data_IF_093917696045
#
_entry.id   IF_093917696045
#
_cell.length_a   1.000
_cell.length_b   1.000
_cell.length_c   1.000
_cell.angle_alpha   90.00
_cell.angle_beta   90.00
_cell.angle_gamma   90.00
#
_symmetry.space_group_name_H-M   'P 1'
#
loop_
_entity.id
_entity.type
_entity.pdbx_description
1 polymer ?
#
# COMPACT_ATOMS: atom_id res chain seq x y z
N UNK A 1 -28.79 -65.97 -49.14
CA UNK A 1 -28.51 -65.52 -47.57
C UNK A 1 -27.96 -64.53 -47.33
N UNK A 2 -28.77 -63.04 -46.80
CA UNK A 2 -28.30 -62.14 -46.74
C UNK A 2 -27.79 -61.87 -45.91
N UNK A 3 -26.22 -61.37 -45.63
CA UNK A 3 -25.85 -60.51 -44.39
C UNK A 3 -24.84 -59.47 -44.94
N UNK A 4 -26.13 -57.87 -45.26
CA UNK A 4 -25.63 -56.75 -43.87
C UNK A 4 -24.90 -56.41 -43.95
N UNK A 5 -25.08 -55.18 -44.17
CA UNK A 5 -24.02 -53.50 -44.19
C UNK A 5 -24.21 -53.24 -43.13
N UNK A 6 -22.90 -53.47 -41.81
CA UNK A 6 -22.74 -52.66 -40.93
C UNK A 6 -22.39 -51.61 -40.86
N UNK A 7 -23.27 -50.14 -40.11
CA UNK A 7 -22.70 -48.60 -40.92
C UNK A 7 -21.52 -48.54 -40.40
N UNK A 8 -21.00 -47.61 -40.52
CA UNK A 8 -19.40 -47.06 -40.53
C UNK A 8 -19.57 -46.18 -39.14
N UNK A 9 -19.29 -46.79 -38.13
CA UNK A 9 -19.28 -45.62 -36.85
C UNK A 9 -18.64 -44.33 -37.41
N UNK A 10 -18.80 -42.92 -37.23
CA UNK A 10 -18.11 -41.59 -37.27
C UNK A 10 -17.26 -42.12 -36.25
N UNK A 11 -16.23 -40.98 -37.22
CA UNK A 11 -15.10 -40.74 -36.64
C UNK A 11 -15.99 -39.44 -35.64
N UNK A 12 -16.04 -40.08 -34.51
CA UNK A 12 -16.09 -38.60 -33.52
C UNK A 12 -14.30 -38.77 -33.11
N UNK A 13 -14.04 -37.81 -33.73
CA UNK A 13 -12.44 -36.90 -33.45
C UNK A 13 -13.05 -35.88 -32.14
N UNK A 14 -12.89 -36.58 -30.57
CA UNK A 14 -12.99 -35.83 -29.91
C UNK A 14 -12.19 -34.78 -29.58
N UNK A 15 -13.07 -33.42 -29.72
CA UNK A 15 -12.09 -32.54 -29.65
C UNK A 15 -11.65 -32.03 -28.61
N UNK A 16 -10.60 -32.57 -28.31
CA UNK A 16 -10.09 -32.11 -26.60
C UNK A 16 -10.14 -30.81 -26.48
N UNK A 17 -10.71 -30.29 -25.15
CA UNK A 17 -10.97 -28.96 -25.01
C UNK A 17 -9.44 -28.25 -25.22
N UNK A 18 -9.41 -27.19 -25.06
CA UNK A 18 -7.92 -25.79 -25.32
C UNK A 18 -7.41 -26.46 -23.57
N UNK A 19 -6.21 -26.86 -23.76
CA UNK A 19 -5.59 -26.87 -22.25
C UNK A 19 -5.68 -25.43 -21.60
N UNK A 20 -6.19 -25.01 -20.33
CA UNK A 20 -6.52 -24.16 -19.77
C UNK A 20 -4.56 -23.64 -19.72
N UNK A 21 -4.23 -22.75 -19.94
CA UNK A 21 -2.98 -22.81 -19.57
C UNK A 21 -2.61 -22.33 -18.14
N UNK A 22 -1.70 -23.01 -17.60
CA UNK A 22 -1.44 -23.09 -16.31
C UNK A 22 -1.02 -22.03 -15.40
N UNK A 23 -1.34 -20.94 -14.91
CA UNK A 23 -0.60 -19.39 -14.23
C UNK A 23 0.52 -20.15 -13.28
N UNK A 24 1.63 -19.91 -13.77
CA UNK A 24 2.65 -20.29 -13.31
C UNK A 24 3.10 -18.57 -12.42
N UNK A 25 2.45 -18.32 -10.97
CA UNK A 25 3.32 -16.87 -10.52
C UNK A 25 4.72 -17.43 -10.20
N UNK A 26 5.28 -16.44 -10.88
CA UNK A 26 6.46 -16.06 -11.12
C UNK A 26 6.78 -14.92 -9.68
N UNK A 27 7.09 -15.00 -8.47
CA UNK A 27 7.53 -14.43 -7.46
C UNK A 27 9.14 -14.26 -7.60
N UNK A 28 9.13 -12.85 -8.03
CA UNK A 28 10.43 -11.68 -8.49
C UNK A 28 11.14 -11.53 -6.70
N UNK A 29 11.79 -12.91 -6.30
CA UNK A 29 12.57 -12.89 -4.88
C UNK A 29 13.35 -10.94 -4.57
N UNK A 30 14.27 -11.11 -5.80
CA UNK A 30 14.15 -9.13 -6.01
C UNK A 30 13.79 -7.82 -5.45
N UNK A 31 12.30 -7.69 -5.80
CA UNK A 31 11.32 -7.07 -5.78
C UNK A 31 10.77 -7.53 -4.49
N UNK A 32 11.32 -7.94 -3.49
CA UNK A 32 10.48 -8.00 -2.11
C UNK A 32 11.25 -7.16 -1.15
N UNK A 33 10.18 -6.21 -0.64
CA UNK A 33 10.96 -5.18 0.10
C UNK A 33 11.75 -5.99 1.44
N UNK A 34 12.19 -4.85 1.95
CA UNK A 34 13.71 -5.23 2.69
C UNK A 34 13.02 -5.35 3.85
N UNK A 35 13.62 -6.57 4.84
CA UNK A 35 12.79 -7.37 5.71
C UNK A 35 13.02 -6.48 6.86
N UNK A 36 14.23 -5.83 6.98
CA UNK A 36 14.87 -4.80 7.96
C UNK A 36 13.20 -3.58 8.00
N UNK A 37 13.26 -2.88 6.33
CA UNK A 37 11.89 -2.32 6.78
C UNK A 37 10.60 -2.46 7.16
N UNK A 38 10.46 -4.15 7.01
CA UNK A 38 9.23 -4.32 7.35
C UNK A 38 9.08 -4.76 8.81
N UNK A 39 10.22 -4.92 9.80
CA UNK A 39 9.80 -4.96 10.99
C UNK A 39 10.30 -3.54 11.51
N UNK A 40 10.68 -2.59 11.06
CA UNK A 40 10.34 -1.05 11.47
C UNK A 40 8.96 -0.90 11.33
N UNK A 41 8.25 -1.20 10.78
CA UNK A 41 7.25 -0.79 10.71
C UNK A 41 5.70 -1.25 11.25
N UNK A 42 6.61 -2.67 11.34
CA UNK A 42 5.76 -3.36 12.76
C UNK A 42 6.00 -3.22 13.90
N UNK A 43 7.28 -2.20 14.41
CA UNK A 43 7.28 -1.54 15.58
C UNK A 43 6.70 -0.75 15.67
N UNK A 44 6.90 0.19 14.88
CA UNK A 44 5.87 1.92 14.88
C UNK A 44 4.34 1.11 14.78
N UNK A 45 4.00 -0.05 14.64
CA UNK A 45 2.54 0.17 15.45
C UNK A 45 2.37 -0.27 16.56
N UNK A 46 3.43 -0.29 17.09
CA UNK A 46 3.94 -0.51 18.51
C UNK A 46 3.71 1.52 19.17
N UNK A 47 3.50 2.18 18.85
CA UNK A 47 3.34 3.43 18.64
C UNK A 47 4.91 3.93 18.88
N UNK A 48 6.05 3.33 18.37
CA UNK A 48 7.78 4.25 18.49
C UNK A 48 8.00 4.61 16.69
N UNK A 49 7.66 5.81 16.88
CA UNK A 49 7.58 6.79 15.81
C UNK A 49 9.59 6.28 15.22
N UNK A 50 9.82 5.87 14.38
CA UNK A 50 11.47 5.63 13.97
C UNK A 50 11.52 7.04 12.67
N UNK A 51 12.33 7.77 12.94
CA UNK A 51 12.72 8.03 11.44
C UNK A 51 13.37 7.64 10.71
N UNK A 52 13.41 7.38 9.37
CA UNK A 52 13.37 6.89 7.73
C UNK A 52 13.05 7.94 6.84
N UNK A 53 14.42 7.55 6.16
CA UNK A 53 14.44 8.26 4.61
C UNK A 53 14.45 7.13 3.91
N UNK A 54 13.13 7.15 2.54
CA UNK A 54 13.14 6.19 1.60
C UNK A 54 13.27 6.78 0.62
N UNK A 55 14.17 6.19 -0.34
CA UNK A 55 14.67 6.26 -1.51
C UNK A 55 13.76 5.96 -2.47
N UNK A 56 13.50 6.44 -3.50
CA UNK A 56 11.70 6.20 -4.78
C UNK A 56 12.41 6.81 -5.77
N UNK A 57 12.15 5.55 -6.94
CA UNK A 57 12.41 6.12 -8.55
C UNK A 57 12.12 8.03 -8.62
N UNK A 58 10.80 8.26 -8.49
CA UNK A 58 10.58 9.91 -8.27
C UNK A 58 11.22 10.66 -7.08
N UNK A 59 12.17 10.13 -6.18
CA UNK A 59 12.40 11.58 -5.42
C UNK A 59 13.24 10.62 -4.01
N UNK A 60 13.26 11.51 -3.06
CA UNK A 60 13.68 11.27 -1.65
C UNK A 60 12.43 11.55 -0.76
N UNK A 61 11.82 10.36 0.06
CA UNK A 61 10.91 11.13 1.05
C UNK A 61 11.35 10.83 2.81
N UNK A 62 11.47 12.02 3.60
CA UNK A 62 11.71 11.19 5.33
C UNK A 62 10.77 12.24 6.44
N UNK A 63 10.93 10.99 6.85
CA UNK A 63 9.51 11.10 8.28
C UNK A 63 9.63 10.42 9.45
N UNK A 64 8.73 10.40 10.35
CA UNK A 64 8.47 9.54 11.12
C UNK A 64 7.54 8.07 10.76
N UNK A 65 8.17 6.66 11.00
CA UNK A 65 7.10 5.15 10.70
C UNK A 65 6.22 5.92 11.77
N UNK A 66 5.04 5.88 10.98
CA UNK A 66 3.93 5.58 12.20
C UNK A 66 2.59 4.59 11.96
N UNK A 67 1.76 4.14 12.63
CA UNK A 67 0.93 2.98 12.95
C UNK A 67 0.09 3.35 11.71
N UNK A 68 -0.20 2.32 10.51
CA UNK A 68 -1.04 2.43 9.42
C UNK A 68 -2.70 3.24 9.88
N UNK A 69 -3.32 3.02 11.16
CA UNK A 69 -4.45 3.56 11.01
C UNK A 69 -4.25 4.94 11.24
N UNK A 70 -3.25 5.53 11.42
CA UNK A 70 -3.53 7.04 11.82
C UNK A 70 -2.97 7.59 10.89
N UNK A 71 -3.06 7.26 9.57
CA UNK A 71 -2.58 8.03 8.11
C UNK A 71 -4.56 7.89 8.10
N UNK A 72 -5.20 7.10 8.20
CA UNK A 72 -6.92 6.85 8.13
C UNK A 72 -7.54 7.69 8.82
N UNK A 73 -7.47 7.40 9.76
CA UNK A 73 -7.57 8.48 11.27
C UNK A 73 -7.44 9.91 11.16
N UNK A 74 -6.31 10.72 10.39
CA UNK A 74 -5.90 11.92 10.07
C UNK A 74 -6.78 12.73 8.83
N UNK A 75 -6.62 11.44 7.85
CA UNK A 75 -7.23 11.65 6.56
C UNK A 75 -9.18 11.83 6.50
N UNK A 76 -8.97 11.03 7.41
CA UNK A 76 -10.59 11.16 7.90
C UNK A 76 -11.24 12.67 8.82
N UNK A 77 -10.28 12.74 9.64
CA UNK A 77 -9.95 13.95 10.61
C UNK A 77 -10.19 15.50 9.27
N UNK A 78 -8.96 15.72 8.10
CA UNK A 78 -9.24 16.03 7.59
C UNK A 78 -9.92 17.00 6.94
N UNK A 79 -10.97 15.87 5.94
CA UNK A 79 -12.08 16.15 4.85
C UNK A 79 -13.90 16.62 5.97
N UNK A 80 -13.52 15.74 7.17
CA UNK A 80 -14.77 16.58 7.81
C UNK A 80 -14.05 17.76 8.11
N UNK A 81 -13.43 18.44 8.75
CA UNK A 81 -12.95 19.63 9.19
C UNK A 81 -12.97 20.53 8.38
N UNK A 82 -12.02 19.95 6.79
CA UNK A 82 -12.33 21.02 5.34
C UNK A 82 -13.91 21.47 5.54
N UNK A 83 -14.61 20.37 5.40
CA UNK A 83 -15.97 21.15 5.79
C UNK A 83 -16.68 21.55 6.34
N UNK A 84 -16.65 21.38 7.65
CA UNK A 84 -16.71 22.45 8.93
C UNK A 84 -16.39 23.81 8.65
N UNK A 85 -15.01 24.12 7.46
CA UNK A 85 -14.50 25.62 7.16
C UNK A 85 -15.24 26.37 5.98
N UNK A 86 -16.02 24.87 5.46
CA UNK A 86 -16.53 25.54 4.33
C UNK A 86 -18.04 26.22 4.52
N UNK A 87 -18.77 25.76 5.55
CA UNK A 87 -20.37 25.77 5.87
C UNK A 87 -21.13 25.17 4.99
N UNK A 88 -20.70 24.59 3.61
CA UNK A 88 -21.32 24.20 2.88
C UNK A 88 -22.15 22.87 3.24
N UNK A 89 -23.43 22.84 3.44
CA UNK A 89 -23.94 21.08 4.24
C UNK A 89 -23.87 20.20 2.92
N UNK A 90 -24.03 20.51 1.65
CA UNK A 90 -23.30 19.59 0.55
C UNK A 90 -22.59 18.78 0.51
N UNK A 91 -21.45 20.02 0.62
CA UNK A 91 -19.84 19.31 1.04
C UNK A 91 -19.81 18.58 2.34
N UNK A 92 -20.36 19.00 3.31
CA UNK A 92 -20.55 18.27 4.73
C UNK A 92 -20.91 17.14 4.67
N UNK A 93 -21.96 17.04 3.80
CA UNK A 93 -22.88 15.70 3.55
C UNK A 93 -21.95 14.63 2.62
N UNK A 94 -21.14 14.78 2.25
CA UNK A 94 -20.24 14.52 1.21
C UNK A 94 -18.85 14.12 2.18
N UNK A 95 -18.79 14.77 2.53
CA UNK A 95 -17.21 14.53 3.04
C UNK A 95 -17.14 13.91 4.54
N UNK A 96 -18.46 13.82 4.91
CA UNK A 96 -19.02 12.52 5.77
C UNK A 96 -18.98 11.37 5.12
N UNK A 97 -19.62 10.97 3.98
CA UNK A 97 -20.18 9.67 3.03
C UNK A 97 -18.41 9.63 2.81
N UNK A 98 -17.40 10.36 2.46
CA UNK A 98 -16.12 10.13 2.19
C UNK A 98 -15.53 9.35 3.26
N UNK A 99 -15.72 9.92 4.70
CA UNK A 99 -14.53 9.76 6.08
C UNK A 99 -14.91 8.31 6.21
N UNK A 100 -16.69 8.24 6.21
CA UNK A 100 -16.85 7.19 6.70
C UNK A 100 -16.78 5.56 6.16
N UNK A 101 -16.81 6.09 4.79
CA UNK A 101 -16.64 4.31 3.72
C UNK A 101 -15.48 4.20 3.55
N UNK A 102 -14.34 5.42 3.03
CA UNK A 102 -13.06 5.35 2.56
C UNK A 102 -12.01 5.13 3.88
N UNK A 103 -12.04 5.93 5.02
CA UNK A 103 -11.04 6.40 5.79
C UNK A 103 -11.60 5.48 7.45
N UNK A 104 -12.49 5.85 7.90
CA UNK A 104 -13.00 5.34 8.80
C UNK A 104 -12.85 3.47 9.01
N UNK A 105 -13.36 2.77 8.70
CA UNK A 105 -13.14 1.16 8.85
C UNK A 105 -11.59 1.13 8.67
N UNK A 106 -10.74 1.64 8.59
CA UNK A 106 -9.01 1.16 8.55
C UNK A 106 -8.64 2.21 9.84
N UNK A 107 -8.88 3.16 10.05
CA UNK A 107 -8.85 3.99 11.47
C UNK A 107 -8.74 3.53 13.01
N UNK A 108 -9.71 2.28 12.43
CA UNK A 108 -9.33 1.90 14.34
C UNK A 108 -8.08 0.81 14.42
N UNK A 109 -7.53 0.90 15.32
CA UNK A 109 -6.37 0.17 15.77
C UNK A 109 -6.49 -1.00 15.83
N UNK A 110 -6.16 -2.31 15.05
CA UNK A 110 -5.96 -3.24 15.04
C UNK A 110 -5.68 -3.76 16.12
N UNK A 111 -5.59 -4.94 16.94
CA UNK A 111 -5.00 -5.22 18.10
C UNK A 111 -4.29 -6.49 17.59
N UNK A 112 -3.06 -6.52 18.27
CA UNK A 112 -1.73 -7.46 18.03
C UNK A 112 -2.26 -9.29 17.55
N UNK A 113 -2.99 -9.37 18.11
CA UNK A 113 -3.35 -10.92 17.90
C UNK A 113 -3.64 -11.20 16.72
N UNK A 114 -4.95 -10.22 16.27
CA UNK A 114 -5.26 -10.11 14.99
C UNK A 114 -4.39 -9.92 13.62
N UNK A 115 -3.49 -9.01 13.92
CA UNK A 115 -2.23 -8.64 13.29
C UNK A 115 -1.62 -9.40 13.05
N UNK A 116 -1.05 -10.25 14.03
CA UNK A 116 -0.46 -11.27 13.60
C UNK A 116 -0.77 -12.65 12.82
N UNK A 117 -2.24 -12.60 13.56
CA UNK A 117 -3.12 -13.86 12.89
C UNK A 117 -3.41 -13.13 11.28
N UNK A 118 -3.53 -12.23 10.92
CA UNK A 118 -3.32 -11.38 9.49
C UNK A 118 -2.29 -11.80 8.73
N UNK A 119 -1.13 -11.27 9.35
CA UNK A 119 0.66 -11.31 9.02
C UNK A 119 0.66 -12.72 8.40
N UNK A 120 0.64 -13.81 9.31
CA UNK A 120 0.68 -15.01 8.99
C UNK A 120 -0.27 -15.62 7.64
N UNK A 121 -1.51 -15.45 7.69
CA UNK A 121 -2.45 -15.29 7.02
C UNK A 121 -1.92 -15.22 5.77
N UNK A 122 -1.24 -13.95 5.22
CA UNK A 122 -1.88 -13.72 4.26
C UNK A 122 0.06 -13.59 3.51
N UNK A 123 1.08 -14.11 4.42
CA UNK A 123 2.07 -14.55 4.16
C UNK A 123 3.48 -13.38 3.69
N UNK A 124 3.47 -12.52 4.75
CA UNK A 124 3.70 -11.50 4.26
C UNK A 124 3.64 -10.56 2.99
N UNK A 125 2.27 -9.63 3.15
CA UNK A 125 1.92 -9.52 2.09
C UNK A 125 2.47 -8.81 1.21
N UNK A 126 3.30 -8.32 0.03
CA UNK A 126 4.22 -7.55 -0.82
C UNK A 126 3.40 -6.46 -1.25
N UNK A 127 2.15 -6.30 -0.58
CA UNK A 127 1.52 -5.27 -1.08
C UNK A 127 1.65 -4.00 0.31
N UNK A 128 2.22 -4.35 1.64
CA UNK A 128 2.37 -3.93 2.14
C UNK A 128 3.03 -2.26 2.13
N UNK A 129 2.10 -1.13 2.96
CA UNK A 129 2.51 0.27 3.02
C UNK A 129 3.37 0.92 4.45
N UNK A 130 3.93 1.16 3.89
CA UNK A 130 4.69 2.49 5.12
C UNK A 130 3.88 3.71 5.44
N UNK A 131 3.15 3.74 6.61
CA UNK A 131 3.03 5.29 6.69
C UNK A 131 4.15 6.04 7.41
N UNK A 132 4.08 7.27 7.14
CA UNK A 132 5.17 8.23 7.89
C UNK A 132 4.14 9.33 8.31
N UNK A 133 4.72 10.08 9.21
CA UNK A 133 4.24 11.31 9.21
C UNK A 133 5.61 12.22 9.62
N UNK A 134 5.31 13.79 9.56
CA UNK A 134 6.06 14.76 9.43
C UNK A 134 7.36 14.69 8.48
N UNK A 135 6.33 14.55 7.18
CA UNK A 135 6.90 14.35 5.95
C UNK A 135 7.12 14.94 5.27
N UNK A 136 8.89 15.17 4.96
CA UNK A 136 9.45 16.01 3.70
C UNK A 136 10.05 14.80 2.71
N UNK A 137 9.24 15.96 1.63
CA UNK A 137 9.15 15.20 0.03
C UNK A 137 10.20 15.63 -0.99
N UNK A 138 11.20 15.24 -1.60
CA UNK A 138 11.94 16.13 -2.08
C UNK A 138 11.53 15.10 -3.89
N UNK A 139 11.19 15.84 -4.50
CA UNK A 139 10.73 15.71 -5.51
C UNK A 139 11.24 16.31 -6.63
N UNK A 140 12.43 15.67 -7.68
CA UNK A 140 12.98 16.73 -8.61
C UNK A 140 13.93 17.68 -8.16
N UNK A 141 13.35 18.92 -8.56
CA UNK A 141 14.17 20.38 -8.73
C UNK A 141 13.31 20.83 -6.65
N UNK A 142 12.41 20.30 -6.29
CA UNK A 142 12.36 21.01 -4.80
C UNK A 142 13.22 20.62 -4.11
N UNK A 143 14.25 20.49 -4.31
CA UNK A 143 15.71 19.83 -3.27
C UNK A 143 15.81 21.35 -1.70
N UNK A 144 15.12 22.14 -2.69
CA UNK A 144 15.37 23.50 -1.72
C UNK A 144 14.35 24.06 -1.03
N UNK A 145 13.05 23.23 -1.41
CA UNK A 145 11.84 23.40 -0.60
C UNK A 145 11.06 22.14 -0.43
N UNK A 146 11.36 21.46 0.18
CA UNK A 146 10.35 20.18 0.29
C UNK A 146 9.36 20.52 0.44
N UNK A 147 8.20 18.98 -0.85
CA UNK A 147 6.96 19.18 0.16
C UNK A 147 6.73 18.56 1.39
N UNK A 148 6.28 19.41 2.47
CA UNK A 148 5.31 18.95 3.39
C UNK A 148 4.14 17.83 3.78
N UNK A 149 4.11 17.29 4.13
CA UNK A 149 2.64 16.45 4.46
C UNK A 149 2.72 16.39 5.65
N UNK A 150 1.26 16.30 6.27
CA UNK A 150 1.21 15.36 7.61
C UNK A 150 1.48 13.83 7.63
N UNK A 151 0.81 13.44 7.09
CA UNK A 151 1.07 11.62 6.43
C UNK A 151 1.61 11.42 5.15
N UNK A 152 2.13 10.50 4.77
CA UNK A 152 2.50 10.06 3.62
C UNK A 152 2.22 8.45 3.50
N UNK A 153 1.73 7.54 2.70
CA UNK A 153 1.85 6.54 2.57
C UNK A 153 2.90 5.69 1.41
N UNK A 154 3.58 5.06 1.79
CA UNK A 154 4.51 4.68 0.65
C UNK A 154 4.42 3.15 0.36
N UNK A 155 4.37 2.82 -1.08
CA UNK A 155 3.90 1.17 -0.81
C UNK A 155 5.67 0.75 -0.75
N UNK A 156 5.83 -0.16 -0.30
CA UNK A 156 7.60 -1.20 -0.35
C UNK A 156 7.95 -1.58 -1.25
N UNK A 157 7.36 -2.32 -2.19
CA UNK A 157 7.89 -2.20 -3.18
C UNK A 157 8.70 -0.90 -3.90
N UNK A 158 8.63 0.13 -4.13
CA UNK A 158 8.51 1.20 -4.92
C UNK A 158 9.84 1.57 -3.91
N UNK A 159 9.82 1.17 -3.31
CA UNK A 159 11.47 1.85 -2.08
C UNK A 159 12.25 1.02 -2.91
N UNK A 160 13.44 1.90 -3.35
CA UNK A 160 14.51 1.48 -3.66
C UNK A 160 15.54 1.25 -2.59
N UNK A 161 15.88 2.08 -1.57
CA UNK A 161 16.46 2.41 -0.49
C UNK A 161 15.78 2.68 0.15
N UNK A 162 16.72 2.51 1.71
CA UNK A 162 16.00 3.49 2.65
C UNK A 162 17.33 3.61 3.49
N UNK A 163 17.40 4.26 4.37
CA UNK A 163 18.11 5.42 5.82
C UNK A 163 18.00 5.46 7.00
N UNK A 164 18.59 5.19 7.75
CA UNK A 164 17.93 5.49 9.00
C UNK A 164 18.06 7.28 9.79
N UNK A 165 17.03 8.12 9.80
CA UNK A 165 17.14 8.97 10.47
C UNK A 165 16.33 10.16 8.85
N UNK A 166 16.11 11.17 9.24
CA UNK A 166 15.50 11.88 8.30
C UNK A 166 16.52 12.66 7.68
N UNK A 167 16.29 12.77 6.43
CA UNK A 167 17.07 14.29 5.04
C UNK A 167 16.97 15.40 5.89
N UNK A 168 18.13 16.03 6.02
CA UNK A 168 18.02 17.42 6.20
C UNK A 168 18.39 18.18 5.36
N UNK A 169 17.39 19.34 4.49
CA UNK A 169 17.79 20.33 3.41
C UNK A 169 18.81 20.86 3.80
N UNK A 170 20.07 21.21 3.68
CA UNK A 170 20.80 21.92 3.32
C UNK A 170 20.37 23.33 3.43
N UNK A 171 19.99 24.38 4.23
CA UNK A 171 19.97 25.45 4.59
C UNK A 171 21.04 26.28 2.93
N UNK A 172 20.49 27.23 2.27
CA UNK A 172 21.60 27.39 1.40
C UNK A 172 22.45 28.66 2.28
N UNK A 173 23.84 28.64 3.04
CA UNK A 173 24.54 29.55 3.73
C UNK A 173 24.69 29.38 4.72
N UNK A 174 25.16 27.51 5.29
CA UNK A 174 26.05 27.69 6.23
C UNK A 174 27.50 27.03 5.94
#
# INVERSE_FOLDING_TARGET
>A
MTEAGGPNLADDKEKSAPAVPTINLVVEFYSRPDPTLQDLISVANLGAGVAVTLYLPWGVVSGHVEANNEFFASAARSIRGEAENTGDENFASMAEAIAGRTFDPWAARVSEDDRLADAIHQGYDLTTFITLTHVQAFLGDSWNQPLQHEYLRVRLNSVTAWAYGMVRGSVPGE
#
